data_IF_801525777431
#
_entry.id   IF_801525777431
#
_cell.length_a   1.000
_cell.length_b   1.000
_cell.length_c   1.000
_cell.angle_alpha   90.00
_cell.angle_beta   90.00
_cell.angle_gamma   90.00
#
_symmetry.space_group_name_H-M   'P 1'
#
loop_
_entity.id
_entity.type
_entity.pdbx_description
1 polymer ?
#
# COMPACT_ATOMS: atom_id res chain seq x y z
N UNK A 1 -50.19 11.74 -26.74
CA UNK A 1 -49.28 11.68 -27.33
C UNK A 1 -47.69 12.36 -26.33
N UNK A 2 -47.34 11.30 -25.26
CA UNK A 2 -46.40 11.59 -24.79
C UNK A 2 -44.90 10.98 -25.68
N UNK A 3 -44.37 11.78 -25.65
CA UNK A 3 -43.13 11.16 -26.01
C UNK A 3 -42.06 11.60 -24.91
N UNK A 4 -41.55 10.24 -23.94
CA UNK A 4 -40.52 10.14 -23.15
C UNK A 4 -39.54 9.93 -24.20
N UNK A 5 -38.50 10.52 -24.09
CA UNK A 5 -37.21 10.79 -25.10
C UNK A 5 -36.06 10.48 -23.65
N UNK A 6 -35.46 9.32 -23.42
CA UNK A 6 -34.34 8.65 -22.80
C UNK A 6 -33.54 9.53 -22.58
N UNK A 7 -33.29 10.25 -21.17
CA UNK A 7 -31.60 10.95 -20.53
C UNK A 7 -30.54 9.55 -20.88
N UNK A 8 -29.84 9.35 -21.76
CA UNK A 8 -28.88 8.39 -21.94
C UNK A 8 -27.81 9.02 -21.03
N UNK A 9 -28.17 8.65 -19.74
CA UNK A 9 -26.99 8.10 -18.48
C UNK A 9 -25.37 8.03 -19.42
N UNK A 10 -24.92 8.28 -19.28
CA UNK A 10 -24.01 7.88 -19.74
C UNK A 10 -23.17 7.24 -18.47
N UNK A 11 -23.02 5.90 -18.91
CA UNK A 11 -22.19 5.31 -17.97
C UNK A 11 -20.97 5.33 -17.58
N UNK A 12 -19.90 5.60 -16.64
CA UNK A 12 -18.34 6.63 -16.98
C UNK A 12 -17.82 5.01 -16.76
N UNK A 13 -16.71 5.39 -17.82
CA UNK A 13 -15.92 4.27 -18.69
C UNK A 13 -14.99 3.64 -17.67
N UNK A 14 -15.34 2.58 -17.68
CA UNK A 14 -14.58 1.31 -16.93
C UNK A 14 -13.04 1.56 -16.60
N UNK A 15 -12.76 2.69 -16.85
CA UNK A 15 -11.22 3.19 -16.81
C UNK A 15 -11.21 4.18 -16.22
N UNK A 16 -11.94 4.77 -14.90
CA UNK A 16 -11.35 4.62 -13.54
C UNK A 16 -10.51 3.60 -13.27
N UNK A 17 -9.29 4.06 -13.67
CA UNK A 17 -7.95 2.56 -13.05
C UNK A 17 -7.69 3.19 -11.55
N UNK A 18 -8.48 1.75 -10.73
CA UNK A 18 -8.29 1.85 -9.45
C UNK A 18 -6.98 2.37 -9.24
N UNK A 19 -6.62 4.14 -8.68
CA UNK A 19 -5.39 4.80 -8.42
C UNK A 19 -4.42 4.23 -8.20
N UNK A 20 -4.69 2.59 -7.01
CA UNK A 20 -3.60 2.00 -6.22
C UNK A 20 -4.20 0.38 -6.19
N UNK A 21 -2.85 -0.11 -6.18
CA UNK A 21 -2.99 -1.74 -6.71
C UNK A 21 -2.40 -2.29 -5.68
N UNK A 22 -3.59 -2.88 -4.50
CA UNK A 22 -3.22 -4.12 -3.87
C UNK A 22 -3.02 -5.10 -4.21
N UNK A 23 -1.89 -5.58 -4.35
CA UNK A 23 -1.37 -6.98 -4.97
C UNK A 23 -0.31 -7.70 -4.19
N UNK A 24 -0.21 -7.43 -3.12
CA UNK A 24 0.98 -7.96 -2.47
C UNK A 24 1.00 -8.55 -0.96
N UNK A 25 -0.52 -9.20 -1.07
CA UNK A 25 -0.65 -9.77 -0.02
C UNK A 25 -0.73 -9.40 1.77
N UNK A 26 0.02 -8.05 1.45
CA UNK A 26 0.24 -7.69 2.76
C UNK A 26 0.20 -6.20 2.70
N UNK A 27 0.31 -5.83 3.90
CA UNK A 27 -0.51 -4.27 4.04
C UNK A 27 0.75 -3.15 3.87
N UNK A 28 2.05 -3.59 4.44
CA UNK A 28 3.31 -2.72 4.52
C UNK A 28 3.87 -3.30 2.99
N UNK A 29 3.41 -3.79 2.32
CA UNK A 29 4.29 -4.50 0.68
C UNK A 29 3.44 -3.48 -0.35
N UNK A 30 2.41 -3.29 -0.10
CA UNK A 30 1.08 -2.60 -0.66
C UNK A 30 1.58 -1.12 -0.61
N UNK A 31 1.93 -0.55 0.47
CA UNK A 31 2.33 0.34 0.83
C UNK A 31 3.72 0.99 0.44
N UNK A 32 4.67 0.15 0.58
CA UNK A 32 5.87 -0.06 -0.06
C UNK A 32 5.74 0.12 -1.63
N UNK A 33 4.88 -0.39 -2.49
CA UNK A 33 4.28 -0.49 -4.08
C UNK A 33 3.55 0.66 -4.24
N UNK A 34 3.46 1.90 -3.22
CA UNK A 34 3.08 3.22 -4.16
C UNK A 34 4.64 3.89 -4.05
N UNK A 35 5.50 3.69 -4.09
CA UNK A 35 6.65 3.81 -4.82
C UNK A 35 6.51 3.96 -6.54
N UNK A 36 6.11 4.57 -6.89
CA UNK A 36 5.86 4.95 -8.47
C UNK A 36 6.66 5.48 -9.57
N UNK A 37 7.87 6.39 -8.68
CA UNK A 37 8.78 7.25 -9.44
C UNK A 37 9.19 6.83 -10.52
N UNK A 38 9.94 5.38 -10.71
CA UNK A 38 10.12 4.62 -11.65
C UNK A 38 9.38 4.60 -13.06
N UNK A 39 8.19 4.72 -12.80
CA UNK A 39 6.55 4.60 -13.58
C UNK A 39 6.01 6.13 -14.23
N UNK A 40 6.77 7.72 -13.22
CA UNK A 40 5.66 8.52 -13.34
C UNK A 40 6.29 9.23 -11.69
N UNK A 41 4.80 9.36 -11.72
CA UNK A 41 4.90 10.35 -9.95
C UNK A 41 4.84 9.39 -9.26
N UNK A 42 5.33 9.79 -7.80
CA UNK A 42 4.80 9.16 -7.14
C UNK A 42 3.64 8.59 -6.62
N UNK A 43 3.06 7.73 -5.85
CA UNK A 43 1.77 8.02 -5.97
C UNK A 43 0.75 8.21 -4.47
N UNK A 44 2.03 8.86 -3.67
CA UNK A 44 1.67 9.03 -2.35
C UNK A 44 2.35 10.96 -2.29
N UNK A 45 1.83 11.23 -3.89
CA UNK A 45 2.68 12.74 -3.99
C UNK A 45 2.03 13.97 -3.08
N UNK A 46 0.53 13.61 -2.58
CA UNK A 46 0.36 15.10 -0.91
C UNK A 46 -0.19 14.25 -0.44
N UNK A 47 -1.05 15.22 0.92
CA UNK A 47 -1.74 14.31 1.75
C UNK A 47 -2.77 13.79 1.67
N UNK A 48 -4.03 14.33 0.36
CA UNK A 48 -4.61 13.71 -0.43
C UNK A 48 -4.85 12.17 -0.70
N UNK A 49 -3.51 12.24 -1.82
CA UNK A 49 -3.18 11.07 -2.19
C UNK A 49 -2.98 9.76 -0.89
N UNK A 50 -1.95 10.37 0.26
CA UNK A 50 -2.26 9.43 1.40
C UNK A 50 -3.25 8.96 2.30
N UNK A 51 -4.28 10.00 2.05
CA UNK A 51 -5.60 9.61 2.50
C UNK A 51 -6.13 8.89 2.06
N UNK A 52 -6.56 9.27 0.75
CA UNK A 52 -6.78 7.84 -0.44
C UNK A 52 -6.83 6.41 -0.24
N UNK A 53 -5.54 6.95 -0.15
CA UNK A 53 -4.33 5.37 -0.10
C UNK A 53 -4.96 4.38 1.49
N UNK A 54 -4.87 5.22 2.44
CA UNK A 54 -5.29 4.59 3.63
C UNK A 54 -6.79 4.25 3.82
N UNK A 55 -7.37 4.82 2.90
CA UNK A 55 -9.33 4.53 3.16
C UNK A 55 -9.16 3.30 1.83
N UNK A 56 -8.07 3.48 0.48
CA UNK A 56 -8.67 2.19 -0.14
C UNK A 56 -7.78 0.84 0.42
N UNK A 57 -6.83 1.00 1.12
CA UNK A 57 -6.31 -0.16 1.69
C UNK A 57 -7.25 -0.74 2.95
N UNK A 58 -8.36 0.25 3.77
CA UNK A 58 -9.18 0.10 4.00
C UNK A 58 -8.59 0.00 5.90
N UNK A 59 -7.30 0.66 5.96
CA UNK A 59 -6.67 1.54 6.91
C UNK A 59 -7.61 2.55 7.96
N UNK A 60 -8.14 3.52 7.19
CA UNK A 60 -9.31 3.94 7.34
C UNK A 60 -10.54 4.15 6.95
N UNK A 61 -11.75 4.22 7.73
CA UNK A 61 -13.11 4.47 6.53
C UNK A 61 -12.89 5.96 6.10
N UNK A 62 -14.22 5.79 5.33
CA UNK A 62 -14.10 7.16 4.69
C UNK A 62 -14.91 8.28 5.29
N UNK A 63 -14.89 8.43 6.83
CA UNK A 63 -15.58 9.36 7.51
C UNK A 63 -14.01 9.64 8.60
N UNK A 64 -13.02 8.78 8.94
CA UNK A 64 -12.04 9.02 9.19
C UNK A 64 -11.23 9.66 8.39
N UNK A 65 -11.21 8.94 7.31
CA UNK A 65 -10.41 9.94 5.82
C UNK A 65 -10.66 11.63 5.61
N UNK A 66 -12.30 11.96 5.80
CA UNK A 66 -12.26 13.19 5.60
C UNK A 66 -12.25 13.91 6.53
N UNK A 67 -12.37 13.44 7.74
CA UNK A 67 -11.59 13.79 9.16
C UNK A 67 -10.76 14.49 9.00
N UNK A 68 -9.33 13.28 8.23
CA UNK A 68 -7.75 13.61 8.17
C UNK A 68 -7.61 14.37 7.11
N UNK A 69 -8.68 14.84 6.42
CA UNK A 69 -8.25 15.84 5.04
C UNK A 69 -8.76 16.78 5.66
N UNK A 70 -9.96 17.44 6.30
CA UNK A 70 -10.35 18.65 6.90
C UNK A 70 -9.17 18.89 8.51
N UNK A 71 -8.48 18.05 8.45
CA UNK A 71 -8.07 18.83 9.51
C UNK A 71 -6.26 18.73 8.72
N UNK A 72 -6.02 18.27 7.89
CA UNK A 72 -5.04 18.44 7.10
C UNK A 72 -4.74 19.88 6.34
N UNK A 73 -6.26 20.41 6.25
CA UNK A 73 -5.90 21.77 5.14
C UNK A 73 -6.25 22.60 6.68
N UNK A 74 -6.07 22.34 7.94
CA UNK A 74 -6.22 23.06 9.05
C UNK A 74 -5.05 23.28 9.79
N UNK A 75 -4.13 22.13 9.34
CA UNK A 75 -2.73 22.16 10.09
C UNK A 75 -1.77 21.31 8.97
N UNK A 76 -1.59 22.63 7.72
CA UNK A 76 -0.71 22.15 6.88
C UNK A 76 0.63 21.46 6.94
N UNK A 77 1.24 22.08 8.34
CA UNK A 77 2.83 21.50 8.54
C UNK A 77 2.61 20.19 9.29
N UNK A 78 1.55 20.05 9.63
CA UNK A 78 1.55 18.88 10.42
C UNK A 78 1.18 17.84 9.22
N UNK A 79 0.41 17.71 8.33
CA UNK A 79 0.17 16.84 7.28
C UNK A 79 1.93 16.72 6.21
N UNK A 80 2.34 17.97 5.83
CA UNK A 80 3.37 17.78 5.61
C UNK A 80 4.29 16.94 6.15
N UNK A 81 4.46 16.70 6.98
CA UNK A 81 5.66 16.33 8.42
C UNK A 81 5.42 14.74 8.24
N UNK A 82 3.64 14.57 8.30
CA UNK A 82 3.14 13.18 8.24
C UNK A 82 3.87 12.59 7.21
N UNK A 83 3.88 12.70 6.13
CA UNK A 83 3.87 12.46 4.56
C UNK A 83 5.16 12.73 3.97
N UNK A 84 6.07 13.11 4.64
CA UNK A 84 7.49 12.84 4.96
C UNK A 84 8.02 11.77 5.47
N UNK A 85 7.36 11.63 6.53
CA UNK A 85 7.44 10.57 7.51
C UNK A 85 6.97 9.36 6.87
N UNK A 86 5.77 9.07 6.20
CA UNK A 86 5.39 8.06 5.60
C UNK A 86 6.55 7.49 4.13
N UNK A 87 7.31 8.29 3.50
CA UNK A 87 7.81 8.59 2.66
C UNK A 87 9.51 7.89 3.08
N UNK A 88 9.86 8.19 4.09
CA UNK A 88 10.51 7.65 5.09
C UNK A 88 10.86 6.35 5.10
N UNK A 89 9.34 6.02 5.88
CA UNK A 89 9.33 5.10 6.08
C UNK A 89 9.24 3.44 5.50
N UNK A 90 8.50 4.01 4.27
CA UNK A 90 8.68 3.43 3.11
C UNK A 90 9.71 3.32 2.14
N UNK A 91 10.70 4.38 2.61
CA UNK A 91 12.19 3.79 1.91
C UNK A 91 12.86 2.69 3.02
N UNK A 92 13.15 2.90 3.65
CA UNK A 92 13.24 1.67 4.91
C UNK A 92 12.59 0.54 4.53
N UNK A 93 11.02 0.18 4.44
CA UNK A 93 10.20 -0.93 4.47
C UNK A 93 10.70 -1.42 3.11
N UNK A 94 10.78 -0.43 2.33
CA UNK A 94 11.62 -1.12 0.83
C UNK A 94 12.25 -2.12 0.75
N UNK A 95 13.78 -0.87 1.55
CA UNK A 95 15.26 -1.74 1.66
C UNK A 95 14.89 -3.26 2.15
N UNK A 96 14.00 -3.51 3.20
CA UNK A 96 13.95 -4.46 4.33
C UNK A 96 13.13 -5.42 3.23
N UNK A 97 11.78 -5.11 2.28
CA UNK A 97 11.44 -6.10 1.53
C UNK A 97 12.37 -6.66 0.01
N UNK A 98 13.45 -5.80 -0.31
CA UNK A 98 13.97 -6.50 -1.27
C UNK A 98 15.29 -7.21 -0.80
N UNK A 99 15.85 -6.75 0.19
CA UNK A 99 17.17 -6.95 0.96
C UNK A 99 17.50 -8.07 2.30
N UNK A 100 15.97 -7.55 3.24
CA UNK A 100 16.04 -8.56 4.53
C UNK A 100 16.15 -9.76 4.52
N UNK A 101 15.88 -10.42 3.89
CA UNK A 101 16.68 -12.06 3.84
C UNK A 101 17.81 -12.34 3.66
N UNK A 102 19.14 -10.98 3.35
CA UNK A 102 20.07 -11.54 2.96
C UNK A 102 21.04 -10.40 3.76
N UNK A 103 20.46 -9.26 4.32
CA UNK A 103 21.47 -8.04 4.81
C UNK A 103 20.31 -7.91 6.38
N UNK A 104 21.75 -8.14 7.36
CA UNK A 104 21.38 -7.76 8.61
C UNK A 104 21.32 -6.10 8.87
N UNK A 105 21.52 -5.49 7.87
CA UNK A 105 21.81 -3.55 8.24
C UNK A 105 20.32 -3.85 7.56
N UNK A 106 19.79 -3.98 6.64
CA UNK A 106 18.59 -3.87 6.20
C UNK A 106 17.35 -4.26 7.34
N UNK A 107 17.46 -5.58 8.19
CA UNK A 107 16.70 -6.15 9.31
C UNK A 107 16.99 -5.03 10.11
N UNK A 108 17.93 -4.78 10.73
CA UNK A 108 18.59 -3.58 11.85
C UNK A 108 17.50 -2.34 11.74
N UNK A 109 17.75 -1.67 10.97
CA UNK A 109 16.99 -0.33 10.13
C UNK A 109 15.70 -0.34 10.00
N UNK A 110 15.04 -1.27 9.49
CA UNK A 110 13.99 -1.55 9.60
C UNK A 110 13.32 -1.96 10.99
N UNK A 111 13.82 -2.70 11.55
CA UNK A 111 13.53 -2.72 13.40
C UNK A 111 13.43 -1.29 13.69
N UNK A 112 14.56 -0.23 14.17
CA UNK A 112 14.72 0.38 14.46
C UNK A 112 13.64 1.63 13.75
N UNK A 113 13.39 1.46 12.99
CA UNK A 113 12.11 3.03 12.51
C UNK A 113 10.94 2.20 12.44
N UNK A 114 10.79 1.04 12.63
CA UNK A 114 9.29 0.45 13.20
C UNK A 114 9.41 0.90 14.91
N UNK A 115 10.15 0.93 15.52
CA UNK A 115 9.89 1.08 16.85
C UNK A 115 10.20 2.51 17.34
N UNK A 116 10.43 3.31 16.14
CA UNK A 116 10.40 4.59 16.27
C UNK A 116 9.32 5.06 16.00
N UNK A 117 8.66 4.84 14.85
CA UNK A 117 6.97 4.79 15.05
C UNK A 117 6.10 3.88 15.82
N UNK A 118 6.22 2.76 16.29
CA UNK A 118 5.33 2.93 17.42
C UNK A 118 6.06 3.22 19.05
N UNK A 119 7.27 3.67 19.37
CA UNK A 119 7.38 4.69 20.43
C UNK A 119 7.43 5.57 20.29
N UNK A 120 6.78 6.08 19.54
CA UNK A 120 5.97 7.65 19.51
C UNK A 120 4.79 7.85 19.71
N UNK A 121 4.01 6.81 19.39
CA UNK A 121 2.28 7.00 19.36
C UNK A 121 1.98 6.38 20.70
N UNK A 122 1.81 7.69 21.67
CA UNK A 122 0.82 7.40 22.31
C UNK A 122 -0.85 7.31 21.79
N UNK A 123 -1.43 6.47 22.75
CA UNK A 123 -2.53 6.19 22.25
C UNK A 123 -3.51 4.28 22.33
N UNK A 124 -4.85 4.32 22.10
CA UNK A 124 -5.52 3.18 22.53
C UNK A 124 -5.69 2.14 21.12
N UNK A 125 -5.03 0.91 21.23
CA UNK A 125 -5.20 -0.25 20.35
C UNK A 125 -6.79 -0.52 20.33
N UNK A 126 -7.68 -0.74 19.23
CA UNK A 126 -8.85 -1.34 18.94
C UNK A 126 -8.92 -2.12 18.77
N UNK A 127 -9.71 -3.35 18.12
CA UNK A 127 -10.00 -3.99 17.19
C UNK A 127 -11.74 -3.65 17.08
N UNK A 128 -12.33 -3.64 15.98
CA UNK A 128 -13.00 -3.03 15.15
C UNK A 128 -13.94 -3.97 13.97
N UNK A 129 -15.23 -3.98 14.51
CA UNK A 129 -15.96 -4.96 13.39
C UNK A 129 -16.47 -3.69 12.40
N UNK A 130 -16.41 -4.15 10.82
CA UNK A 130 -16.32 -3.47 9.83
C UNK A 130 -17.85 -4.27 9.58
N UNK A 131 -18.36 -3.16 8.89
CA UNK A 131 -20.04 -3.26 8.50
C UNK A 131 -19.90 -4.25 7.31
N UNK A 132 -18.94 -5.17 6.96
CA UNK A 132 -19.27 -6.07 6.14
C UNK A 132 -18.57 -7.56 6.85
N UNK A 133 -18.79 -7.31 8.09
CA UNK A 133 -18.25 -8.39 9.11
C UNK A 133 -16.92 -8.49 9.54
N UNK A 134 -16.24 -8.22 8.56
CA UNK A 134 -14.34 -8.12 9.02
C UNK A 134 -14.05 -7.34 10.10
N UNK A 135 -13.07 -7.96 10.43
CA UNK A 135 -12.59 -7.41 11.88
C UNK A 135 -11.38 -6.16 11.01
N UNK A 136 -11.14 -5.16 11.79
CA UNK A 136 -10.02 -4.02 11.75
C UNK A 136 -9.65 -3.90 13.05
N UNK A 137 -7.69 -3.79 13.01
CA UNK A 137 -6.97 -3.17 13.95
C UNK A 137 -7.22 -1.78 13.90
N UNK A 138 -7.24 -0.89 14.54
CA UNK A 138 -7.02 0.19 14.65
C UNK A 138 -6.04 0.99 15.74
N UNK A 139 -5.42 2.41 15.12
CA UNK A 139 -5.72 3.19 16.80
C UNK A 139 -6.07 4.11 16.86
N UNK A 140 -6.31 4.70 18.17
CA UNK A 140 -7.13 5.62 18.72
C UNK A 140 -5.73 6.64 19.04
N UNK A 141 -5.31 7.59 18.43
CA UNK A 141 -4.09 8.19 18.86
C UNK A 141 -4.70 9.31 19.69
N UNK A 142 -3.66 9.76 20.80
CA UNK A 142 -3.77 10.71 21.56
C UNK A 142 -2.61 11.72 21.77
N UNK A 143 -2.98 13.24 21.55
CA UNK A 143 -2.15 14.18 21.07
C UNK A 143 -2.14 14.72 20.16
N UNK A 144 -1.43 14.08 18.73
CA UNK A 144 -1.08 14.64 17.68
C UNK A 144 -1.95 13.32 16.75
N UNK A 145 -2.76 13.75 16.02
CA UNK A 145 -3.53 13.39 15.52
C UNK A 145 -3.46 12.43 14.46
N UNK A 146 -1.91 13.03 13.58
CA UNK A 146 -1.86 12.29 12.23
C UNK A 146 -0.61 11.12 12.88
N UNK A 147 0.28 11.16 14.14
CA UNK A 147 0.73 10.18 14.61
C UNK A 147 0.26 8.62 14.32
N UNK A 148 -1.15 8.07 14.60
CA UNK A 148 -1.86 7.16 14.17
C UNK A 148 -1.84 6.44 13.19
N UNK A 149 -1.48 6.86 11.93
CA UNK A 149 -1.85 6.81 10.38
C UNK A 149 -1.02 5.65 9.87
N UNK A 150 0.33 6.12 10.48
CA UNK A 150 1.47 4.51 9.86
C UNK A 150 1.40 3.73 11.00
N UNK A 151 0.90 3.37 11.91
CA UNK A 151 1.15 2.74 12.95
C UNK A 151 0.62 1.00 12.24
N UNK A 152 -0.64 0.74 11.86
CA UNK A 152 -1.27 -0.32 10.93
C UNK A 152 -0.27 -1.26 10.24
N UNK A 153 0.47 0.25 9.58
CA UNK A 153 1.38 -0.26 8.32
C UNK A 153 2.90 -0.44 8.71
N UNK A 154 3.30 -0.36 10.00
CA UNK A 154 4.39 -0.51 10.52
C UNK A 154 4.14 -1.98 11.25
N UNK A 155 3.49 -2.16 12.15
CA UNK A 155 2.40 -3.63 12.48
C UNK A 155 2.53 -4.62 11.85
N UNK A 156 1.81 -4.42 10.42
CA UNK A 156 1.73 -5.02 9.29
C UNK A 156 3.34 -5.53 9.11
N UNK A 157 4.54 -4.81 9.17
CA UNK A 157 5.52 -5.19 8.54
C UNK A 157 6.39 -6.02 10.16
N UNK A 158 5.90 -5.85 11.22
CA UNK A 158 6.50 -5.90 12.59
C UNK A 158 6.23 -7.62 12.16
N UNK A 159 4.80 -7.73 12.04
CA UNK A 159 3.95 -9.07 11.79
C UNK A 159 4.95 -10.36 10.55
N UNK A 160 5.69 -9.54 10.10
CA UNK A 160 6.11 -10.15 8.50
C UNK A 160 7.80 -10.60 9.24
N UNK A 161 8.48 -9.58 10.21
CA UNK A 161 9.72 -9.84 11.08
C UNK A 161 9.44 -11.11 12.20
N UNK A 162 8.28 -10.71 13.11
CA UNK A 162 7.96 -11.84 13.99
C UNK A 162 8.09 -13.46 13.59
N UNK A 163 6.95 -13.32 12.35
CA UNK A 163 6.74 -14.54 11.76
C UNK A 163 7.02 -14.60 10.80
N UNK A 164 8.48 -14.25 11.17
CA UNK A 164 9.69 -14.94 9.52
C UNK A 164 9.45 -14.66 8.84
N UNK A 165 8.69 -14.28 7.98
CA UNK A 165 8.00 -14.36 6.56
C UNK A 165 8.74 -13.94 5.47
N UNK A 166 9.88 -12.82 5.47
CA UNK A 166 10.79 -12.47 4.61
C UNK A 166 11.14 -13.04 3.72
N UNK A 167 11.60 -14.41 3.53
CA UNK A 167 11.48 -15.63 2.74
C UNK A 167 10.51 -15.94 1.74
N UNK A 168 9.63 -15.05 2.05
CA UNK A 168 8.19 -15.40 0.82
C UNK A 168 7.75 -13.94 -0.07
N UNK A 169 8.87 -12.97 0.36
CA UNK A 169 8.82 -11.80 -0.16
C UNK A 169 9.76 -12.06 -1.28
N UNK A 170 8.90 -11.36 -2.39
CA UNK A 170 9.31 -11.89 -3.67
C UNK A 170 9.33 -10.02 -4.47
N UNK A 171 10.44 -10.11 -5.52
CA UNK A 171 10.32 -9.36 -6.59
C UNK A 171 9.39 -9.71 -7.92
N UNK A 172 8.53 -9.00 -8.42
CA UNK A 172 7.65 -9.26 -10.08
C UNK A 172 9.11 -9.50 -10.79
N UNK A 173 8.76 -10.36 -11.65
CA UNK A 173 9.91 -11.48 -12.13
C UNK A 173 9.49 -10.06 -13.74
N UNK A 174 9.07 -9.36 -13.60
CA UNK A 174 9.10 -8.64 -15.22
C UNK A 174 10.01 -7.23 -14.79
N UNK A 175 10.85 -7.49 -15.76
CA UNK A 175 11.42 -6.40 -15.56
C UNK A 175 11.18 -5.05 -15.79
N UNK A 176 10.10 -4.60 -15.89
CA UNK A 176 9.38 -3.33 -16.30
C UNK A 176 8.41 -3.03 -14.91
N UNK A 177 8.45 -3.64 -13.95
CA UNK A 177 7.35 -4.03 -12.88
C UNK A 177 8.73 -3.61 -11.81
N UNK A 178 8.85 -3.26 -10.69
CA UNK A 178 9.24 -2.99 -9.88
C UNK A 178 8.50 -3.22 -8.45
N UNK A 179 7.42 -3.94 -8.13
CA UNK A 179 6.53 -4.13 -7.20
C UNK A 179 7.19 -5.04 -6.67
N UNK A 180 7.38 -5.27 -4.87
CA UNK A 180 7.25 -6.69 -4.36
C UNK A 180 5.97 -7.09 -3.94
N UNK A 181 5.56 -8.85 -3.51
CA UNK A 181 4.80 -8.88 -3.33
C UNK A 181 4.80 -10.39 -1.96
N UNK A 182 4.10 -10.69 -1.05
CA UNK A 182 3.96 -11.90 -0.49
C UNK A 182 3.64 -13.18 -1.53
N UNK A 183 4.47 -14.20 -1.23
CA UNK A 183 4.34 -15.36 -2.19
C UNK A 183 3.82 -16.36 -0.98
N UNK A 184 2.38 -16.32 -1.05
CA UNK A 184 1.52 -17.27 -0.54
C UNK A 184 0.85 -18.43 -1.10
N UNK A 185 1.15 -19.27 -2.35
CA UNK A 185 1.56 -20.15 -2.77
C UNK A 185 2.18 -21.20 -2.17
N UNK A 186 1.28 -22.31 -1.88
CA UNK A 186 1.60 -23.36 -1.15
C UNK A 186 3.10 -23.95 -1.49
N UNK A 187 3.30 -24.00 -2.99
CA UNK A 187 4.38 -24.37 -3.22
C UNK A 187 6.06 -22.88 -3.34
N UNK A 188 5.61 -21.98 -3.25
CA UNK A 188 6.84 -20.56 -3.15
C UNK A 188 6.85 -20.41 -4.37
N UNK A 189 6.05 -20.08 -5.70
CA UNK A 189 6.35 -20.33 -7.26
C UNK A 189 5.62 -19.33 -7.67
N UNK A 190 5.11 -18.20 -7.14
CA UNK A 190 4.73 -16.82 -7.79
C UNK A 190 5.82 -15.91 -8.42
N UNK A 191 5.78 -15.92 -9.22
CA UNK A 191 6.72 -14.92 -10.04
C UNK A 191 6.36 -13.57 -10.59
N UNK A 192 4.99 -13.33 -10.57
CA UNK A 192 4.19 -11.77 -11.08
C UNK A 192 3.56 -11.54 -9.90
N UNK A 193 3.75 -10.13 -9.65
CA UNK A 193 2.51 -9.64 -8.58
C UNK A 193 0.96 -9.38 -9.40
N UNK A 194 1.13 -9.68 -9.76
CA UNK A 194 -0.63 -10.05 -10.56
C UNK A 194 0.16 -10.65 -12.14
N UNK A 195 -1.01 -11.83 -12.30
CA UNK A 195 -0.75 -12.60 -13.26
C UNK A 195 -1.35 -12.29 -14.46
N UNK A 196 -2.60 -11.36 -14.53
CA UNK A 196 -3.84 -10.66 -15.44
C UNK A 196 -2.64 -9.32 -16.27
N UNK A 197 -1.90 -8.76 -15.33
CA UNK A 197 -1.21 -7.47 -15.55
C UNK A 197 0.32 -8.07 -16.05
N UNK A 198 1.14 -8.63 -15.08
CA UNK A 198 2.73 -8.66 -15.42
C UNK A 198 2.30 -10.36 -16.32
N UNK A 199 2.09 -11.37 -15.77
CA UNK A 199 2.19 -12.51 -16.55
C UNK A 199 1.87 -12.11 -17.47
N UNK A 200 0.05 -12.27 -17.94
CA UNK A 200 0.15 -11.92 -19.08
C UNK A 200 1.02 -11.27 -20.19
N UNK A 201 1.44 -10.18 -19.66
CA UNK A 201 2.17 -9.12 -20.63
C UNK A 201 3.55 -10.20 -21.04
N UNK A 202 4.33 -10.56 -20.13
CA UNK A 202 5.26 -11.83 -20.32
C UNK A 202 4.77 -12.48 -20.87
N UNK A 203 3.76 -13.39 -21.15
CA UNK A 203 3.31 -14.29 -22.16
C UNK A 203 3.30 -13.93 -23.66
N UNK A 204 2.61 -12.41 -23.71
CA UNK A 204 2.57 -12.00 -24.93
C UNK A 204 4.33 -11.38 -25.79
N UNK A 205 5.03 -11.11 -24.54
CA UNK A 205 5.99 -10.88 -25.25
C UNK A 205 7.10 -12.26 -25.77
N UNK A 206 6.64 -13.48 -25.17
CA UNK A 206 7.20 -14.89 -25.44
C UNK A 206 6.30 -15.10 -26.81
N UNK A 207 5.18 -14.68 -26.91
CA UNK A 207 4.69 -15.49 -28.28
C UNK A 207 5.17 -14.28 -29.91
N UNK A 208 5.42 -12.88 -29.02
CA UNK A 208 5.90 -12.35 -30.39
C UNK A 208 7.29 -12.43 -30.61
N UNK A 209 7.95 -13.73 -29.77
CA UNK A 209 9.37 -13.84 -30.00
C UNK A 209 9.46 -15.15 -30.95
N UNK A 210 8.46 -15.89 -30.55
CA UNK A 210 8.29 -17.15 -31.30
C UNK A 210 7.64 -16.79 -32.82
N UNK A 211 6.90 -16.04 -32.85
CA UNK A 211 6.50 -15.70 -34.24
C UNK A 211 7.51 -14.67 -35.23
N UNK A 212 8.80 -14.29 -34.59
CA UNK A 212 9.79 -13.45 -35.13
C UNK A 212 10.69 -14.34 -35.32
N UNK A 213 11.03 -15.98 -35.25
CA UNK A 213 11.97 -16.69 -35.37
C UNK A 213 11.79 -17.65 -36.05
#
# INVERSE_FOLDING_TARGET
>A
MSSFHSSITRFPDARERQPFAFVAERLWLDFVNTDTRSRGADALADFDRFSSWLEAARVLDGERSASMRRRAAQQPAGALTVLADARRVRAVLRTLAERGTISNEARADALAEINRVLGRSAGTRRVELRGDGSFARSFVPVGDAFAGLLIPIVESAADALILAELPRVRRCADPRCGRVFQDETKNGRRRWCDMAVCGNRAKAARHRMKLHS
#
